data_IF_648150057825
#
_entry.id   IF_648150057825
#
_cell.length_a   1.000
_cell.length_b   1.000
_cell.length_c   1.000
_cell.angle_alpha   90.00
_cell.angle_beta   90.00
_cell.angle_gamma   90.00
#
_symmetry.space_group_name_H-M   'P 1'
#
loop_
_entity.id
_entity.type
_entity.pdbx_description
1 polymer ?
#
# COMPACT_ATOMS: atom_id res chain seq x y z
N UNK A 1 14.49 1.08 20.29
CA UNK A 1 14.63 1.89 19.01
C UNK A 1 13.64 1.54 18.14
N UNK A 2 14.60 0.13 17.45
CA UNK A 2 14.19 -0.83 16.15
C UNK A 2 12.80 -0.87 16.30
N UNK A 3 12.08 -1.56 17.02
CA UNK A 3 11.35 -1.83 17.33
C UNK A 3 9.81 -0.98 17.60
N UNK A 4 10.22 0.39 18.10
CA UNK A 4 9.64 1.88 17.80
C UNK A 4 9.11 1.96 16.31
N UNK A 5 10.44 2.09 15.52
CA UNK A 5 9.93 2.45 14.18
C UNK A 5 9.27 1.54 13.30
N UNK A 6 9.15 0.25 13.45
CA UNK A 6 8.71 -0.60 13.17
C UNK A 6 7.05 -0.88 13.43
N UNK A 7 7.07 -0.59 15.08
CA UNK A 7 5.27 -0.21 15.44
C UNK A 7 4.88 0.94 14.54
N UNK A 8 5.55 2.16 14.39
CA UNK A 8 5.05 3.10 13.93
C UNK A 8 4.64 2.77 12.44
N UNK A 9 5.51 2.14 11.72
CA UNK A 9 5.46 2.11 10.31
C UNK A 9 4.22 1.31 9.79
N UNK A 10 4.31 -0.14 10.76
CA UNK A 10 3.03 -1.03 10.53
C UNK A 10 1.87 -0.42 10.98
N UNK A 11 1.59 0.68 11.94
CA UNK A 11 0.61 1.17 12.29
C UNK A 11 -0.44 2.27 10.95
N UNK A 12 0.95 3.20 10.58
CA UNK A 12 0.71 4.13 9.46
C UNK A 12 0.64 3.30 8.82
N UNK A 13 0.72 2.17 8.48
CA UNK A 13 0.68 1.43 6.62
C UNK A 13 -1.35 0.69 7.51
N UNK A 14 -1.26 0.20 8.29
CA UNK A 14 -2.55 -0.40 8.61
C UNK A 14 -3.39 0.76 8.60
N UNK A 15 -3.40 2.01 8.88
CA UNK A 15 -4.45 2.82 9.03
C UNK A 15 -4.57 3.67 6.94
N UNK A 16 -3.43 3.54 6.65
CA UNK A 16 -3.47 3.83 5.00
C UNK A 16 -4.27 2.50 3.92
N UNK A 17 -4.14 1.03 4.55
CA UNK A 17 -5.03 -0.20 4.68
C UNK A 17 -6.10 -0.10 4.64
N UNK A 18 -6.89 0.72 5.73
CA UNK A 18 -8.42 1.07 6.23
C UNK A 18 -8.70 1.92 4.78
N UNK A 19 -7.93 3.38 4.28
CA UNK A 19 -8.70 3.94 3.30
C UNK A 19 -8.35 3.27 2.12
N UNK A 20 -7.18 2.62 1.31
CA UNK A 20 -7.42 1.47 0.81
C UNK A 20 -8.81 0.34 0.67
N UNK A 21 -8.58 -0.20 1.69
CA UNK A 21 -9.82 -1.10 1.36
C UNK A 21 -11.36 -0.28 1.11
N UNK A 22 -11.33 0.95 1.83
CA UNK A 22 -12.45 1.41 1.43
C UNK A 22 -12.55 2.27 0.20
N UNK A 23 -11.72 2.98 0.01
CA UNK A 23 -11.67 3.26 -1.60
C UNK A 23 -11.89 2.26 -2.63
N UNK A 24 -10.92 0.79 -2.36
CA UNK A 24 -11.12 -0.33 -3.29
C UNK A 24 -12.94 -0.71 -3.06
N UNK A 25 -13.28 -0.71 -2.68
CA UNK A 25 -14.74 -1.05 -1.88
C UNK A 25 -15.49 -0.11 -2.88
N UNK A 26 -15.39 0.89 -2.83
CA UNK A 26 -16.35 1.90 -3.57
C UNK A 26 -15.94 1.68 -5.06
N UNK A 27 -14.71 1.70 -5.30
CA UNK A 27 -14.19 1.32 -6.85
C UNK A 27 -15.06 -0.02 -7.66
N UNK A 28 -15.27 -1.14 -6.34
CA UNK A 28 -16.06 -2.12 -6.60
C UNK A 28 -17.73 -2.20 -7.46
N UNK A 29 -17.86 -1.35 -6.21
CA UNK A 29 -19.73 -0.63 -6.48
C UNK A 29 -19.91 0.08 -7.14
N UNK A 30 -19.18 0.91 -7.64
CA UNK A 30 -19.23 2.66 -8.53
C UNK A 30 -18.80 2.43 -9.77
N UNK A 31 -18.11 1.34 -9.83
CA UNK A 31 -16.97 1.07 -10.93
C UNK A 31 -15.82 1.91 -10.99
N UNK A 32 -14.91 1.96 -12.41
CA UNK A 32 -13.48 2.30 -11.92
C UNK A 32 -13.51 3.70 -12.34
N UNK A 33 -14.56 4.17 -13.22
CA UNK A 33 -14.82 5.64 -13.14
C UNK A 33 -15.21 6.52 -12.01
N UNK A 34 -15.70 5.83 -11.27
CA UNK A 34 -15.68 6.36 -9.93
C UNK A 34 -14.62 7.05 -9.25
N UNK A 35 -13.31 7.01 -9.95
CA UNK A 35 -12.18 7.13 -9.36
C UNK A 35 -12.22 8.72 -9.55
N UNK A 36 -12.70 9.03 -10.27
CA UNK A 36 -12.78 10.96 -10.95
C UNK A 36 -13.81 11.05 -9.60
N UNK A 37 -14.58 11.05 -8.93
CA UNK A 37 -15.28 11.35 -8.11
C UNK A 37 -14.13 11.92 -7.05
N UNK A 38 -14.92 13.57 -6.85
CA UNK A 38 -14.09 13.94 -5.21
C UNK A 38 -13.98 13.50 -3.99
N UNK A 39 -14.73 12.56 -3.92
CA UNK A 39 -14.52 11.66 -2.22
C UNK A 39 -13.44 10.61 -2.95
N UNK A 40 -13.60 10.14 -4.18
CA UNK A 40 -12.08 8.94 -4.18
C UNK A 40 -11.10 10.03 -4.29
N UNK A 41 -11.19 10.64 -4.95
CA UNK A 41 -9.60 11.59 -5.02
C UNK A 41 -9.31 11.66 -3.75
N UNK A 42 -10.01 12.55 -2.69
CA UNK A 42 -10.02 12.99 -1.08
C UNK A 42 -9.26 11.71 -0.78
N UNK A 43 -9.72 10.74 -0.89
CA UNK A 43 -9.48 8.98 -0.08
C UNK A 43 -7.80 8.71 -0.84
N UNK A 44 -7.32 9.28 -1.95
CA UNK A 44 -6.28 8.66 -2.61
C UNK A 44 -5.57 9.88 -2.37
N UNK A 45 -5.25 11.03 -2.24
CA UNK A 45 -4.74 12.36 -1.34
C UNK A 45 -3.93 11.82 0.28
N UNK A 46 -5.12 11.44 0.60
CA UNK A 46 -5.24 10.96 2.32
C UNK A 46 -3.77 9.58 2.48
N UNK A 47 -4.53 8.54 1.08
CA UNK A 47 -3.21 7.35 0.94
C UNK A 47 -2.14 8.21 0.75
N UNK A 48 -1.74 8.37 0.18
CA UNK A 48 -0.57 9.19 -0.63
C UNK A 48 -0.11 10.01 0.44
N UNK A 49 -0.72 10.78 1.11
CA UNK A 49 -0.01 11.75 2.32
C UNK A 49 0.54 10.55 3.17
N UNK A 50 0.18 9.40 3.48
CA UNK A 50 0.36 8.57 4.35
C UNK A 50 1.43 7.75 3.89
N UNK A 51 2.08 7.72 2.44
CA UNK A 51 3.05 6.56 2.43
C UNK A 51 4.47 7.84 2.89
N UNK A 52 4.18 9.13 3.46
CA UNK A 52 5.90 9.91 3.77
C UNK A 52 6.01 8.96 5.29
N UNK A 53 5.13 9.45 6.10
CA UNK A 53 5.05 8.98 7.60
C UNK A 53 5.87 7.20 7.63
N UNK A 54 4.81 6.68 6.56
CA UNK A 54 5.24 5.32 6.55
C UNK A 54 6.50 4.71 6.26
N UNK A 55 7.22 5.46 4.92
CA UNK A 55 8.53 5.38 4.71
C UNK A 55 9.77 5.87 5.66
N UNK A 56 9.20 6.96 6.50
CA UNK A 56 10.29 7.82 7.28
C UNK A 56 10.14 6.61 8.21
N UNK A 57 9.26 6.25 8.47
CA UNK A 57 9.42 5.17 10.03
C UNK A 57 9.80 3.77 9.60
N UNK A 58 10.05 3.54 8.82
CA UNK A 58 10.43 2.35 7.98
C UNK A 58 11.76 2.72 7.37
N UNK A 59 12.42 3.54 6.63
CA UNK A 59 13.79 3.59 6.54
C UNK A 59 14.45 3.47 7.75
N UNK A 60 14.01 4.31 9.10
CA UNK A 60 14.32 4.68 9.81
C UNK A 60 14.80 3.32 10.97
N UNK A 61 14.03 2.30 10.43
CA UNK A 61 14.39 1.20 11.07
C UNK A 61 15.53 0.38 10.61
N UNK A 62 15.88 -0.74 11.18
CA UNK A 62 17.33 -1.81 11.13
C UNK A 62 16.78 -2.40 9.90
N UNK A 63 16.29 -2.40 9.26
CA UNK A 63 15.66 -3.61 7.58
C UNK A 63 16.64 -4.32 7.28
N UNK A 64 16.17 -5.59 6.84
CA UNK A 64 17.06 -5.96 5.87
C UNK A 64 17.06 -5.65 4.44
N UNK A 65 18.21 -5.66 3.57
CA UNK A 65 18.58 -5.04 2.51
C UNK A 65 17.66 -3.92 2.06
N UNK A 66 17.52 -2.68 3.19
CA UNK A 66 16.93 -1.24 3.61
C UNK A 66 17.17 -0.68 1.75
N UNK A 67 18.79 -0.84 1.18
CA UNK A 67 18.43 0.08 -0.19
C UNK A 67 17.31 -0.40 -0.77
N UNK A 68 16.70 -1.96 -0.83
CA UNK A 68 15.26 -1.20 -1.57
C UNK A 68 14.32 -0.60 -1.51
N UNK A 69 13.92 -0.19 -0.49
CA UNK A 69 13.23 0.28 0.31
C UNK A 69 13.40 1.85 0.09
N UNK A 70 14.80 2.24 0.58
CA UNK A 70 15.50 3.52 0.16
C UNK A 70 15.14 4.17 -1.35
N UNK A 71 15.19 2.94 -2.66
CA UNK A 71 15.10 3.41 -3.63
C UNK A 71 13.48 3.60 -4.27
N UNK A 72 12.81 2.39 -3.98
CA UNK A 72 11.73 1.91 -5.12
C UNK A 72 10.47 2.54 -4.02
N UNK A 73 10.68 2.74 -2.61
CA UNK A 73 9.90 3.69 -1.96
C UNK A 73 9.30 5.25 -2.50
N UNK A 74 10.16 6.04 -2.71
CA UNK A 74 10.84 7.42 -2.94
C UNK A 74 9.94 6.99 -4.62
N UNK A 75 10.42 6.10 -5.89
CA UNK A 75 10.07 6.31 -6.51
C UNK A 75 8.53 5.76 -6.78
N UNK A 76 7.70 5.00 -5.90
CA UNK A 76 6.31 4.51 -5.86
C UNK A 76 5.38 5.89 -5.99
N UNK A 77 5.96 6.51 -4.74
CA UNK A 77 5.90 7.87 -4.37
C UNK A 77 5.32 8.53 -5.84
N UNK A 78 6.56 9.10 -5.85
CA UNK A 78 6.67 9.93 -7.06
C UNK A 78 5.82 10.19 -8.17
N UNK A 79 5.67 8.34 -8.86
CA UNK A 79 4.63 7.68 -9.99
C UNK A 79 2.99 8.68 -9.47
N UNK A 80 2.62 7.93 -8.08
CA UNK A 80 1.42 8.14 -8.26
C UNK A 80 1.13 9.52 -7.67
N UNK A 81 2.35 10.65 -7.23
CA UNK A 81 1.95 11.73 -7.34
C UNK A 81 1.35 11.98 -8.63
N UNK A 82 2.16 11.70 -9.59
CA UNK A 82 2.02 12.13 -11.08
C UNK A 82 0.58 11.30 -11.07
N UNK A 83 0.47 10.65 -10.88
CA UNK A 83 -0.78 9.70 -11.38
C UNK A 83 -1.67 10.45 -10.72
N UNK A 84 -1.94 11.10 -9.48
CA UNK A 84 -2.97 12.05 -8.95
C UNK A 84 -3.26 13.02 -9.52
N UNK A 85 -2.33 14.02 -10.11
CA UNK A 85 -2.30 15.14 -10.89
C UNK A 85 -2.73 14.81 -11.71
N UNK A 86 -1.90 13.51 -12.97
CA UNK A 86 -2.88 13.52 -13.80
C UNK A 86 -5.05 13.59 -14.01
N UNK A 87 -5.08 12.10 -12.56
CA UNK A 87 -6.00 11.71 -12.14
C UNK A 87 -7.23 13.67 -12.06
N UNK A 88 -6.35 14.73 -11.20
CA UNK A 88 -7.45 15.27 -10.58
C UNK A 88 -7.73 16.26 -12.21
N UNK A 89 -7.01 16.14 -12.78
CA UNK A 89 -7.25 17.13 -14.67
C UNK A 89 -8.25 15.68 -15.38
N UNK A 90 -8.62 15.16 -14.61
CA UNK A 90 -9.84 13.72 -15.40
C UNK A 90 -9.13 13.25 -16.75
N UNK A 91 -7.50 12.84 -16.62
CA UNK A 91 -7.47 12.05 -17.27
C UNK A 91 -7.00 10.84 -16.61
N UNK A 92 -7.69 9.70 -17.89
CA UNK A 92 -7.35 8.49 -17.08
C UNK A 92 -6.34 7.90 -16.95
N UNK A 93 -5.05 8.54 -17.80
CA UNK A 93 -3.47 8.07 -17.75
C UNK A 93 -3.00 8.34 -16.37
N UNK A 94 -4.30 8.54 -15.17
CA UNK A 94 -3.62 8.73 -13.77
C UNK A 94 -4.17 7.82 -13.07
N UNK A 95 -5.18 7.21 -13.43
CA UNK A 95 -5.34 5.80 -12.74
C UNK A 95 -3.95 4.42 -13.08
N UNK A 96 -3.97 4.74 -14.25
CA UNK A 96 -2.77 4.51 -15.14
C UNK A 96 -1.54 4.02 -13.75
N UNK A 97 -1.00 5.41 -14.29
CA UNK A 97 0.36 5.81 -13.55
C UNK A 97 -0.45 5.19 -11.74
N UNK A 98 -1.22 5.34 -11.07
CA UNK A 98 -1.72 5.18 -9.39
C UNK A 98 -0.95 3.63 -9.68
N UNK A 99 -1.99 2.85 -10.45
CA UNK A 99 -1.69 0.93 -10.74
C UNK A 99 -0.11 0.90 -10.69
N UNK A 100 0.40 1.96 -11.92
CA UNK A 100 2.08 1.22 -11.95
C UNK A 100 2.63 1.81 -10.88
N UNK A 101 2.42 2.61 -10.32
CA UNK A 101 2.98 2.88 -8.90
C UNK A 101 3.13 1.89 -7.55
N UNK A 102 1.64 1.39 -7.36
CA UNK A 102 1.34 0.12 -6.70
C UNK A 102 2.58 -0.97 -7.12
N UNK A 103 3.04 -1.31 -8.70
CA UNK A 103 3.56 -2.30 -8.58
C UNK A 103 4.98 -2.03 -7.99
N UNK A 104 5.72 -1.35 -7.22
CA UNK A 104 6.70 -0.83 -6.53
C UNK A 104 7.09 -0.82 -5.41
N UNK A 105 5.59 -1.15 -4.40
CA UNK A 105 4.96 -1.22 -3.50
C UNK A 105 5.20 -2.44 -3.08
N UNK A 106 5.41 -4.07 -3.62
CA UNK A 106 5.44 -5.04 -2.64
C UNK A 106 6.77 -4.98 -3.23
N UNK A 107 7.71 -4.52 -3.79
CA UNK A 107 8.68 -4.81 -4.26
C UNK A 107 9.67 -3.98 -2.72
N UNK A 108 9.27 -2.66 -2.53
CA UNK A 108 10.09 -2.21 -1.80
C UNK A 108 9.88 -2.70 -0.40
N UNK A 109 8.43 -3.29 -0.25
CA UNK A 109 7.92 -4.48 1.01
C UNK A 109 8.65 -5.37 1.18
N UNK A 110 9.67 -5.68 0.57
CA UNK A 110 10.84 -6.80 0.47
C UNK A 110 11.72 -6.90 1.76
N UNK A 111 12.21 -5.86 2.08
CA UNK A 111 13.02 -5.38 2.78
C UNK A 111 12.14 -5.32 4.12
N UNK A 112 10.92 -5.15 4.23
CA UNK A 112 10.03 -5.38 5.70
C UNK A 112 9.66 -6.85 5.89
N UNK A 113 9.22 -7.46 4.77
CA UNK A 113 9.07 -8.34 4.61
C UNK A 113 9.87 -9.47 5.33
N UNK A 114 11.76 -9.66 4.94
CA UNK A 114 12.68 -10.22 5.65
C UNK A 114 13.12 -9.49 6.92
N UNK A 115 12.62 -8.73 7.03
CA UNK A 115 12.83 -8.15 8.79
C UNK A 115 12.01 -9.07 9.64
N UNK A 116 10.50 -8.55 9.10
CA UNK A 116 9.73 -9.34 10.11
C UNK A 116 9.52 -10.90 9.82
N UNK A 117 9.71 -11.64 9.12
CA UNK A 117 10.17 -12.92 8.47
C UNK A 117 11.39 -13.55 9.92
N UNK A 118 11.78 -13.04 10.39
CA UNK A 118 12.59 -13.01 11.58
C UNK A 118 11.66 -13.08 12.81
N UNK A 119 11.01 -13.20 12.99
CA UNK A 119 9.59 -12.80 14.05
C UNK A 119 8.63 -13.56 13.89
N UNK A 120 8.00 -13.32 13.07
CA UNK A 120 6.85 -14.81 12.25
C UNK A 120 7.23 -15.09 10.92
N UNK A 121 7.05 -16.10 10.70
CA UNK A 121 7.18 -16.92 9.05
C UNK A 121 5.70 -15.97 8.54
N UNK A 122 4.66 -17.31 9.23
CA UNK A 122 3.22 -17.18 8.87
C UNK A 122 2.63 -15.58 8.70
N UNK A 123 2.79 -14.31 9.95
CA UNK A 123 2.30 -13.17 9.53
C UNK A 123 2.95 -12.33 8.70
N UNK A 124 4.35 -12.32 8.64
CA UNK A 124 5.35 -11.77 7.56
C UNK A 124 5.03 -12.21 5.70
N UNK A 125 4.57 -13.37 5.74
CA UNK A 125 3.62 -13.89 4.02
C UNK A 125 2.49 -13.77 4.27
N UNK A 126 1.13 -13.83 5.11
CA UNK A 126 -0.13 -13.21 5.16
C UNK A 126 0.66 -11.48 4.50
N UNK A 127 1.25 -10.62 5.28
CA UNK A 127 1.26 -9.15 4.97
C UNK A 127 2.17 -8.80 3.47
N UNK A 128 3.08 -9.74 3.21
CA UNK A 128 3.98 -9.46 2.14
C UNK A 128 3.01 -10.50 0.70
N UNK A 129 2.58 -11.52 1.07
CA UNK A 129 1.44 -12.20 -0.40
C UNK A 129 0.34 -11.44 -0.54
N UNK A 130 -0.76 -11.02 0.75
CA UNK A 130 -1.42 -10.11 0.76
C UNK A 130 -1.31 -8.77 0.23
N UNK A 131 0.13 -8.36 0.52
CA UNK A 131 0.43 -7.03 -0.49
C UNK A 131 0.34 -7.28 -2.32
N UNK A 132 1.30 -8.50 -2.49
CA UNK A 132 0.92 -8.64 -4.06
C UNK A 132 -0.20 -9.07 -4.30
N UNK A 133 -1.12 -9.74 -3.62
CA UNK A 133 -2.74 -9.84 -4.67
C UNK A 133 -3.13 -8.54 -4.78
N UNK A 134 -3.08 -8.20 -3.82
CA UNK A 134 -3.62 -6.53 -3.24
C UNK A 134 -3.22 -5.75 -4.94
N UNK A 135 -1.91 -6.05 -5.32
CA UNK A 135 -1.19 -5.16 -6.17
C UNK A 135 -1.81 -5.57 -7.72
N UNK A 136 -1.14 -6.86 -7.79
CA UNK A 136 -2.29 -7.47 -8.69
C UNK A 136 -3.36 -7.71 -9.20
N UNK A 137 -4.39 -7.31 -8.13
CA UNK A 137 -5.49 -7.22 -8.45
C UNK A 137 -6.19 -5.56 -8.93
N UNK A 138 -5.25 -4.47 -8.54
CA UNK A 138 -5.75 -3.11 -8.98
C UNK A 138 -5.89 -3.19 -10.65
N UNK A 139 -5.22 -3.93 -11.47
CA UNK A 139 -5.56 -3.83 -12.99
C UNK A 139 -7.04 -4.23 -13.42
N UNK A 140 -7.25 -5.54 -12.46
CA UNK A 140 -8.53 -6.50 -12.84
C UNK A 140 -9.88 -5.97 -12.35
N UNK A 141 -9.75 -4.21 -11.58
CA UNK A 141 -11.08 -3.71 -11.90
C UNK A 141 -11.48 -3.32 -13.17
N UNK A 142 -10.75 -3.51 -14.49
CA UNK A 142 -10.95 -3.14 -16.23
C UNK A 142 -12.14 -4.11 -15.89
N UNK A 143 -11.93 -5.49 -15.22
CA UNK A 143 -12.56 -6.97 -15.87
C UNK A 143 -13.75 -7.25 -14.78
N UNK A 144 -14.28 -6.42 -13.88
CA UNK A 144 -14.80 -6.54 -12.64
C UNK A 144 -14.49 -7.68 -11.87
N UNK A 145 -13.27 -7.88 -11.67
CA UNK A 145 -12.48 -9.04 -10.92
C UNK A 145 -11.94 -7.73 -9.51
N UNK A 146 -12.19 -6.30 -9.18
CA UNK A 146 -11.49 -5.88 -8.07
C UNK A 146 -11.73 -6.26 -6.87
N UNK A 147 -12.54 -7.19 -6.36
CA UNK A 147 -12.72 -8.33 -5.09
C UNK A 147 -11.19 -8.96 -4.59
N UNK A 148 -10.77 -9.33 -6.18
CA UNK A 148 -8.86 -9.91 -5.66
C UNK A 148 -8.23 -8.75 -4.73
N UNK A 149 -8.40 -7.38 -5.67
CA UNK A 149 -7.74 -6.43 -4.56
C UNK A 149 -7.94 -6.48 -3.26
N UNK A 150 -9.52 -6.22 -3.03
CA UNK A 150 -9.87 -6.21 -1.60
C UNK A 150 -9.42 -7.24 -1.06
N UNK A 151 -9.38 -8.30 -1.14
CA UNK A 151 -8.77 -9.79 -0.56
C UNK A 151 -7.61 -9.45 -0.18
N UNK A 152 -6.79 -9.26 -0.85
CA UNK A 152 -5.42 -9.07 -0.88
C UNK A 152 -5.13 -7.98 0.22
N UNK A 153 -5.75 -7.01 0.44
CA UNK A 153 -5.95 -6.04 1.85
C UNK A 153 -5.67 -6.26 2.86
N UNK A 154 -7.22 -7.33 2.70
CA UNK A 154 -7.28 -7.70 4.24
C UNK A 154 -6.87 -8.99 4.36
N UNK A 155 -5.44 -9.67 3.74
CA UNK A 155 -5.29 -10.33 4.30
C UNK A 155 -3.57 -9.61 4.82
N UNK A 156 -3.00 -8.66 3.69
CA UNK A 156 -2.28 -7.92 4.16
C UNK A 156 -2.59 -6.92 5.51
N UNK A 157 -3.38 -7.00 6.11
CA UNK A 157 -3.95 -6.23 7.36
C UNK A 157 -3.64 -7.14 8.80
N UNK A 158 -4.55 -8.55 8.31
CA UNK A 158 -3.81 -9.49 9.27
C UNK A 158 -2.63 -9.84 9.56
N UNK A 159 -2.15 -9.86 9.03
CA UNK A 159 -0.45 -9.67 8.53
C UNK A 159 0.28 -8.82 9.98
N UNK A 160 -0.26 -7.14 9.10
CA UNK A 160 0.03 -5.92 9.91
C UNK A 160 -0.85 -5.87 11.41
N UNK A 161 -1.61 -6.38 12.05
CA UNK A 161 -2.45 -6.23 12.65
C UNK A 161 -1.21 -7.25 14.26
N UNK A 162 -1.23 -8.43 13.48
CA UNK A 162 0.12 -9.31 14.33
C UNK A 162 1.21 -8.45 14.40
N UNK A 163 1.74 -7.60 14.30
CA UNK A 163 3.39 -6.86 14.28
C UNK A 163 3.01 -5.79 14.96
N UNK A 164 1.53 -5.24 14.58
CA UNK A 164 1.64 -3.93 15.64
C UNK A 164 1.23 -4.30 17.07
N UNK A 165 0.49 -5.48 17.39
CA UNK A 165 0.25 -6.33 18.44
C UNK A 165 1.50 -6.52 19.05
N UNK A 166 2.70 -7.25 18.72
CA UNK A 166 4.45 -7.73 18.73
C UNK A 166 4.51 -6.66 19.03
N UNK A 167 4.69 -5.33 18.49
CA UNK A 167 5.79 -4.17 18.57
C UNK A 167 5.29 -2.87 19.95
N UNK A 168 4.10 -3.11 19.96
CA UNK A 168 3.50 -2.52 21.05
C UNK A 168 3.90 -2.33 22.39
#
# INVERSE_FOLDING_TARGET
>A
MISRNLFKGNLVSMIASIFILYLLILLDIYGINYAFSRIVQIIMWIIWILSFPSYLSYNSSLLEKRKILEYLAPIAIIITLIGLIFLALGKFIGIELIVFGYIFEPIAGISIFLTLKKISVLFSSLFFYGAIIFTAGLPLFLFNLGIISIIGDIIKMVGLSYFIYKFK
#
